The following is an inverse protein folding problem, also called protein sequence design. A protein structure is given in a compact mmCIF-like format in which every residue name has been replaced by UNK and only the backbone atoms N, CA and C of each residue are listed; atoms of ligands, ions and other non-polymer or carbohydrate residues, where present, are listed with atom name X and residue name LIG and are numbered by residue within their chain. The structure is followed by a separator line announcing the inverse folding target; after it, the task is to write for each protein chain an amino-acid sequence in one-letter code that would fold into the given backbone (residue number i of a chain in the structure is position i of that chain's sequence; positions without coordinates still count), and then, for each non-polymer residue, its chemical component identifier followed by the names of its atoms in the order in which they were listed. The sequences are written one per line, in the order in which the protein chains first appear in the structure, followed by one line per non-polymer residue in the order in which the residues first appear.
data_IF_830049635873
#
_entry.id   IF_830049635873
#
_cell.length_a   1.000
_cell.length_b   1.000
_cell.length_c   1.000
_cell.angle_alpha   90.00
_cell.angle_beta   90.00
_cell.angle_gamma   90.00
#
_symmetry.space_group_name_H-M   'P 1'
#
loop_
_entity.id
_entity.type
_entity.pdbx_description
1 polymer ?
#
# COMPACT_ATOMS: atom_id res chain seq x y z
N UNK A 1 -37.03 13.39 22.64
CA UNK A 1 -35.54 13.86 21.93
C UNK A 1 -34.34 13.18 21.54
N UNK A 2 -33.98 12.84 20.65
CA UNK A 2 -32.89 12.24 20.20
C UNK A 2 -32.04 13.02 20.54
N UNK A 3 -30.93 13.10 21.68
CA UNK A 3 -29.25 13.70 21.21
C UNK A 3 -28.85 13.08 20.30
N UNK A 4 -28.39 14.17 19.47
CA UNK A 4 -27.61 14.35 17.83
C UNK A 4 -26.44 13.49 18.91
N UNK A 5 -25.91 12.71 18.53
CA UNK A 5 -24.63 11.88 18.57
C UNK A 5 -23.54 12.87 18.26
N UNK A 6 -22.65 13.64 19.24
CA UNK A 6 -22.03 13.86 18.21
C UNK A 6 -20.55 13.43 17.74
N UNK A 7 -20.29 12.22 16.83
CA UNK A 7 -19.58 11.61 16.49
C UNK A 7 -18.20 12.80 15.97
N UNK A 8 -16.81 12.65 16.81
CA UNK A 8 -15.97 13.29 16.69
C UNK A 8 -15.30 12.49 15.53
N UNK A 9 -14.56 12.89 14.63
CA UNK A 9 -14.05 12.37 13.65
C UNK A 9 -12.69 11.37 14.42
N UNK A 10 -12.45 10.48 14.24
CA UNK A 10 -11.63 9.64 14.53
C UNK A 10 -10.15 8.90 13.76
N UNK A 11 -9.21 9.12 14.69
CA UNK A 11 -8.08 8.73 13.84
C UNK A 11 -8.41 6.89 13.08
N UNK A 12 -7.86 6.78 11.59
CA UNK A 12 -8.24 5.06 11.40
C UNK A 12 -7.03 4.56 11.27
N UNK A 13 -7.06 3.24 11.08
CA UNK A 13 -5.98 2.28 10.73
C UNK A 13 -6.16 1.15 9.55
N UNK A 14 -5.22 1.42 8.52
CA UNK A 14 -5.10 0.46 7.97
C UNK A 14 -3.52 0.11 7.30
N UNK A 15 -3.67 -0.77 6.80
CA UNK A 15 -2.81 -2.03 6.38
C UNK A 15 -2.64 -1.92 4.73
N UNK A 16 -1.02 -1.81 4.43
CA UNK A 16 -0.59 -1.89 2.91
C UNK A 16 0.56 -2.68 2.93
N UNK A 17 0.22 -3.63 1.58
CA UNK A 17 1.04 -4.19 1.69
C UNK A 17 1.89 -4.14 0.76
N UNK A 18 3.58 -4.74 0.67
CA UNK A 18 4.47 -4.62 0.27
C UNK A 18 4.97 -6.13 -0.60
N UNK A 19 3.82 -6.92 -1.60
CA UNK A 19 3.91 -8.34 -1.99
C UNK A 19 4.99 -8.05 -2.89
N UNK A 20 5.71 -8.91 -3.08
CA UNK A 20 7.24 -9.16 -3.59
C UNK A 20 6.81 -9.61 -5.29
N UNK A 21 7.40 -9.12 -6.29
CA UNK A 21 7.33 -9.78 -7.27
C UNK A 21 8.13 -10.80 -7.28
N UNK A 22 7.58 -12.18 -7.95
CA UNK A 22 8.39 -13.09 -7.73
C UNK A 22 9.21 -13.00 -9.07
N UNK A 23 8.51 -12.69 -9.79
CA UNK A 23 9.83 -12.24 -11.37
C UNK A 23 10.68 -11.20 -11.32
N UNK A 24 10.62 -10.93 -10.34
CA UNK A 24 11.36 -9.24 -10.43
C UNK A 24 11.84 -8.77 -8.65
N UNK A 25 13.35 -9.44 -8.78
CA UNK A 25 13.74 -8.93 -7.17
C UNK A 25 13.90 -7.75 -7.40
N UNK A 26 13.01 -6.85 -6.10
CA UNK A 26 13.49 -5.79 -5.65
C UNK A 26 12.57 -4.90 -6.20
N UNK A 27 10.78 -5.65 -6.68
CA UNK A 27 9.91 -5.12 -7.05
C UNK A 27 8.54 -5.50 -6.30
N UNK A 28 7.82 -4.55 -6.32
CA UNK A 28 6.26 -4.71 -6.12
C UNK A 28 4.81 -4.69 -6.44
N UNK A 29 4.33 -5.56 -6.68
CA UNK A 29 2.76 -5.04 -7.40
C UNK A 29 2.37 -4.04 -6.51
N UNK A 30 1.72 -2.95 -7.24
CA UNK A 30 0.74 -1.27 -6.80
C UNK A 30 -0.05 -1.57 -8.00
N UNK A 31 -1.29 -0.76 -7.99
CA UNK A 31 -2.51 -0.96 -8.44
C UNK A 31 -3.00 0.73 -8.54
N UNK A 32 -3.44 1.32 -9.78
CA UNK A 32 -3.97 2.66 -9.89
C UNK A 32 -5.76 2.63 -9.47
N UNK A 33 -5.50 3.63 -8.68
CA UNK A 33 -7.04 3.49 -7.71
C UNK A 33 -8.35 4.26 -8.61
N UNK A 34 -9.21 3.48 -9.04
CA UNK A 34 -10.64 4.33 -9.29
C UNK A 34 -11.63 5.10 -8.41
N UNK A 35 -11.63 4.71 -7.24
CA UNK A 35 -12.28 5.70 -6.45
C UNK A 35 -12.03 7.00 -6.36
N UNK A 36 -13.60 7.53 -6.02
CA UNK A 36 -13.28 8.47 -5.57
C UNK A 36 -12.59 9.54 -4.72
N UNK A 37 -11.46 9.19 -4.06
CA UNK A 37 -11.18 9.90 -3.06
C UNK A 37 -9.62 9.07 -3.54
N UNK A 38 -8.83 10.04 -4.32
CA UNK A 38 -7.23 9.15 -4.72
C UNK A 38 -7.30 8.73 -6.17
N UNK A 39 -8.56 8.92 -6.75
CA UNK A 39 -8.76 8.42 -8.32
C UNK A 39 -7.08 8.79 -9.32
N UNK A 40 -6.41 8.06 -9.68
CA UNK A 40 -5.48 7.89 -10.70
C UNK A 40 -4.42 7.94 -9.29
N UNK A 41 -4.50 7.82 -8.51
CA UNK A 41 -3.05 6.98 -7.54
C UNK A 41 -2.60 5.94 -7.55
N UNK A 42 -1.32 6.06 -7.46
CA UNK A 42 -0.97 4.99 -7.19
C UNK A 42 -0.93 4.36 -5.62
N UNK A 43 -1.08 3.23 -5.59
CA UNK A 43 -1.47 2.40 -4.14
C UNK A 43 -1.06 0.75 -4.25
N UNK A 44 -0.51 0.25 -2.95
CA UNK A 44 -0.63 -1.15 -2.63
C UNK A 44 -1.79 -1.93 -2.39
N UNK A 45 -1.73 -2.82 -2.65
CA UNK A 45 -2.92 -3.57 -1.85
C UNK A 45 -3.33 -3.16 -0.71
N UNK A 46 -4.26 -3.49 0.22
CA UNK A 46 -4.60 -3.61 1.51
C UNK A 46 -6.26 -2.51 1.42
N UNK A 47 -6.30 -1.97 2.68
CA UNK A 47 -7.50 -1.83 3.18
C UNK A 47 -7.33 -1.37 5.09
N UNK A 48 -8.53 -1.41 5.04
CA UNK A 48 -8.95 -0.97 7.29
C UNK A 48 -8.28 -2.68 7.93
N UNK A 49 -7.79 -1.57 8.70
CA UNK A 49 -7.74 -3.26 9.90
C UNK A 49 -9.11 -3.31 10.85
N UNK A 50 -9.42 -4.46 10.80
CA UNK A 50 -10.43 -4.74 11.48
C UNK A 50 -10.49 -5.66 12.90
N UNK A 51 -11.47 -5.27 13.56
CA UNK A 51 -11.37 -5.29 15.06
C UNK A 51 -11.20 -6.86 15.60
N UNK A 52 -10.44 -7.10 16.47
CA UNK A 52 -9.55 -8.38 16.80
C UNK A 52 -8.69 -9.13 15.11
N UNK A 53 -8.39 -8.23 14.43
CA UNK A 53 -7.62 -8.61 13.26
C UNK A 53 -5.94 -8.39 13.74
N UNK A 54 -4.71 -9.58 13.56
CA UNK A 54 -3.77 -8.97 13.90
C UNK A 54 -3.17 -8.32 12.62
N UNK A 55 -1.99 -7.63 12.50
CA UNK A 55 -1.90 -6.95 11.40
C UNK A 55 -1.42 -8.16 9.60
N UNK A 56 -0.49 -8.98 10.13
CA UNK A 56 -0.56 -10.14 9.28
C UNK A 56 -2.00 -10.97 8.69
N UNK A 57 -3.27 -11.30 9.44
CA UNK A 57 -4.39 -11.51 9.05
C UNK A 57 -4.92 -10.80 8.20
N UNK A 58 -4.90 -9.01 8.09
CA UNK A 58 -5.30 -7.94 7.43
C UNK A 58 -4.36 -7.90 6.21
N UNK A 59 -3.09 -8.21 6.26
CA UNK A 59 -2.59 -8.13 5.15
C UNK A 59 -2.75 -9.32 4.48
N UNK A 60 -2.65 -10.91 4.75
CA UNK A 60 -3.41 -12.10 3.93
C UNK A 60 -4.67 -11.95 3.15
N UNK A 61 -5.72 -11.00 4.22
CA UNK A 61 -7.20 -11.13 3.42
C UNK A 61 -7.39 -10.26 2.45
N UNK A 62 -6.65 -8.73 2.58
CA UNK A 62 -6.91 -8.06 1.80
C UNK A 62 -6.02 -8.54 0.60
N UNK A 63 -4.72 -8.58 0.22
CA UNK A 63 -3.79 -9.41 -0.64
C UNK A 63 -5.17 -10.16 -1.46
N UNK A 64 -5.40 -10.99 -1.06
CA UNK A 64 -6.34 -12.09 -1.23
C UNK A 64 -7.78 -11.89 -1.89
N UNK A 65 -8.42 -10.82 -0.89
CA UNK A 65 -9.69 -9.88 -1.65
C UNK A 65 -9.50 -9.03 -3.16
N UNK A 66 -8.36 -8.47 -3.11
CA UNK A 66 -8.12 -7.81 -4.03
C UNK A 66 -7.34 -7.99 -5.48
N UNK A 67 -6.19 -9.26 -5.13
CA UNK A 67 -5.39 -9.66 -5.97
C UNK A 67 -5.23 -10.90 -6.35
N UNK A 68 -6.39 -11.76 -5.79
CA UNK A 68 -6.39 -13.26 -5.71
C UNK A 68 -4.65 -14.05 -5.55
N UNK A 69 -4.08 -13.06 -4.59
CA UNK A 69 -2.74 -14.08 -4.31
C UNK A 69 -2.72 -14.36 -2.76
N UNK A 70 -1.85 -15.73 -3.15
CA UNK A 70 -2.14 -16.31 -1.76
C UNK A 70 -0.46 -15.71 -1.16
N UNK A 71 -0.34 -15.26 -0.20
CA UNK A 71 1.31 -15.23 0.14
C UNK A 71 1.69 -15.62 1.46
N UNK A 72 2.76 -15.08 1.86
CA UNK A 72 3.79 -15.97 2.83
C UNK A 72 4.92 -15.06 3.08
N UNK A 73 5.60 -15.39 4.55
CA UNK A 73 6.65 -14.84 5.03
C UNK A 73 6.26 -13.38 5.41
N UNK A 74 4.62 -12.94 5.68
CA UNK A 74 4.54 -11.70 6.40
C UNK A 74 5.46 -10.90 7.29
N UNK A 75 5.97 -9.62 7.14
CA UNK A 75 6.40 -9.28 8.27
C UNK A 75 6.32 -7.81 8.06
N UNK A 76 6.25 -7.02 9.37
CA UNK A 76 5.78 -5.27 9.61
C UNK A 76 7.29 -5.05 8.57
N UNK A 77 7.48 -3.77 8.43
CA UNK A 77 8.57 -3.07 7.57
C UNK A 77 8.14 -1.73 7.99
N UNK A 78 7.08 -0.51 8.38
CA UNK A 78 7.17 0.53 8.40
C UNK A 78 5.59 1.35 9.34
N UNK A 79 5.80 2.28 9.66
CA UNK A 79 4.14 2.43 9.52
C UNK A 79 4.37 4.28 9.72
N UNK A 80 3.16 4.75 8.80
CA UNK A 80 3.04 6.48 8.55
C UNK A 80 2.05 6.62 9.32
N UNK A 81 2.04 8.71 9.67
CA UNK A 81 1.00 9.28 10.01
C UNK A 81 0.41 9.83 9.16
N UNK A 82 -0.97 9.61 8.70
CA UNK A 82 -1.11 10.15 7.57
C UNK A 82 -2.47 11.11 7.44
N UNK A 83 -2.07 12.65 7.70
CA UNK A 83 -3.42 13.04 7.97
C UNK A 83 -3.78 13.80 6.24
N UNK A 84 -5.16 13.50 5.88
CA UNK A 84 -4.89 13.91 4.30
C UNK A 84 -6.75 15.32 4.55
N UNK A 85 -6.35 16.55 5.53
CA UNK A 85 -7.00 17.63 5.41
C UNK A 85 -8.01 17.42 4.30
N UNK A 86 -7.94 17.74 2.83
CA UNK A 86 -8.43 17.63 2.25
C UNK A 86 -9.90 16.97 1.88
N UNK A 87 -9.57 15.52 2.35
CA UNK A 87 -10.62 14.63 2.36
C UNK A 87 -11.44 14.09 3.81
N UNK A 88 -11.02 15.39 4.87
CA UNK A 88 -11.40 14.97 6.61
C UNK A 88 -10.74 14.05 7.14
N UNK A 89 -9.93 13.07 6.70
CA UNK A 89 -9.23 11.81 7.27
C UNK A 89 -8.06 12.02 7.52
N UNK A 90 -8.43 11.14 8.69
CA UNK A 90 -6.73 10.63 9.10
C UNK A 90 -6.21 9.38 9.28
N UNK A 91 -5.22 8.94 8.35
CA UNK A 91 -5.12 6.81 9.21
C UNK A 91 -3.55 6.55 9.76
N UNK A 92 -3.65 5.58 10.36
CA UNK A 92 -1.79 5.50 10.26
C UNK A 92 -2.06 3.88 9.92
N UNK A 93 -1.08 3.88 8.92
CA UNK A 93 -0.50 2.98 8.18
C UNK A 93 0.16 2.23 8.22
N UNK A 94 -0.12 1.02 8.47
CA UNK A 94 0.58 -0.39 8.89
C UNK A 94 1.69 -0.69 7.45
N UNK A 95 2.26 -0.79 6.98
CA UNK A 95 3.11 -1.37 6.42
C UNK A 95 4.06 -2.97 6.76
N UNK A 96 3.27 -3.66 6.16
CA UNK A 96 3.69 -5.20 5.93
C UNK A 96 3.87 -4.89 4.62
N UNK A 97 5.41 -6.12 4.96
CA UNK A 97 5.84 -7.31 3.43
C UNK A 97 5.37 -8.44 3.13
N UNK A 98 5.70 -8.96 2.34
CA UNK A 98 5.06 -10.77 2.00
C UNK A 98 5.74 -11.41 0.56
N UNK A 99 6.00 -12.30 0.72
CA UNK A 99 6.23 -13.29 -0.51
C UNK A 99 5.20 -14.08 -1.46
N UNK A 100 5.28 -14.06 -2.73
CA UNK A 100 4.20 -14.84 -3.12
C UNK A 100 4.42 -16.47 -3.02
N UNK A 101 3.17 -17.15 -2.40
CA UNK A 101 3.55 -18.66 -2.55
C UNK A 101 3.96 -19.14 -3.71
N UNK A 102 3.70 -19.18 -4.44
CA UNK A 102 3.75 -19.70 -5.70
C UNK A 102 4.68 -18.53 -6.64
N UNK A 103 6.30 -18.82 -7.34
CA UNK A 103 7.20 -18.11 -8.43
C UNK A 103 6.77 -17.73 -9.36
N UNK A 104 5.57 -18.08 -10.07
CA UNK A 104 5.25 -17.50 -11.14
C UNK A 104 3.39 -16.64 -10.84
N UNK A 105 3.36 -16.44 -9.33
CA UNK A 105 2.41 -16.09 -9.17
C UNK A 105 2.34 -14.32 -9.69
N UNK A 106 0.70 -14.28 -10.35
CA UNK A 106 0.66 -12.79 -10.88
C UNK A 106 -0.68 -12.34 -10.47
N UNK A 107 -0.66 -10.84 -9.54
CA UNK A 107 -1.91 -10.54 -9.43
C UNK A 107 -3.39 -10.35 -10.54
N UNK A 108 -4.46 -10.51 -9.94
CA UNK A 108 -5.76 -10.71 -10.35
C UNK A 108 -6.16 -8.83 -10.04
N UNK A 109 -7.78 -8.59 -11.06
CA UNK A 109 -7.84 -7.59 -10.40
C UNK A 109 -9.57 -8.08 -10.21
N UNK A 110 -9.28 -8.28 -9.28
CA UNK A 110 -10.61 -9.22 -8.45
C UNK A 110 -11.85 -7.75 -8.17
N UNK A 111 -11.18 -6.10 -7.90
CA UNK A 111 -11.92 -5.49 -7.78
C UNK A 111 -12.05 -3.86 -8.78
N UNK A 112 -12.64 -4.68 -10.11
CA UNK A 112 -12.29 -3.58 -11.60
C UNK A 112 -12.86 -2.25 -11.28
N UNK A 113 -13.97 -2.14 -10.31
CA UNK A 113 -14.76 -0.62 -9.99
C UNK A 113 -13.62 0.10 -9.05
N UNK A 114 -12.70 -0.05 -8.47
CA UNK A 114 -11.66 0.28 -7.30
C UNK A 114 -10.54 0.88 -7.68
N UNK A 115 -10.08 -0.71 -9.12
CA UNK A 115 -8.75 -0.62 -9.40
C UNK A 115 -8.58 -0.82 -10.88
N UNK A 116 -8.22 0.10 -11.30
CA UNK A 116 -7.67 -0.25 -12.74
C UNK A 116 -6.75 -1.80 -13.44
N UNK A 117 -5.94 -2.32 -12.16
CA UNK A 117 -5.12 -3.46 -12.42
C UNK A 117 -3.85 -3.20 -11.70
N UNK A 118 -2.85 -4.24 -11.73
CA UNK A 118 -1.67 -4.13 -11.06
C UNK A 118 -0.23 -4.33 -11.72
N UNK A 119 0.55 -3.85 -11.59
CA UNK A 119 1.65 -3.84 -12.37
C UNK A 119 2.77 -3.74 -11.20
N UNK A 120 4.23 -4.42 -11.84
CA UNK A 120 5.15 -4.33 -10.90
C UNK A 120 5.87 -3.06 -10.66
N UNK A 121 6.29 -2.46 -9.61
CA UNK A 121 7.33 -1.26 -9.50
C UNK A 121 8.59 -1.40 -8.80
N UNK A 122 9.61 -0.70 -9.05
CA UNK A 122 10.81 -0.86 -7.91
C UNK A 122 10.71 0.34 -7.31
N UNK A 123 11.63 0.38 -6.34
CA UNK A 123 12.51 1.57 -5.65
C UNK A 123 12.23 2.78 -6.70
N UNK A 124 13.12 2.85 -7.77
CA UNK A 124 13.25 3.87 -8.26
C UNK A 124 12.41 4.09 -9.15
N UNK A 125 11.78 3.57 -9.90
CA UNK A 125 9.90 3.68 -10.30
C UNK A 125 8.81 4.23 -8.69
N UNK A 126 8.85 3.71 -7.74
CA UNK A 126 8.27 4.89 -7.36
C UNK A 126 8.58 5.97 -6.23
N UNK A 127 10.13 6.04 -6.61
CA UNK A 127 10.68 7.35 -6.39
C UNK A 127 10.42 8.61 -7.64
N UNK A 128 10.19 7.92 -8.54
CA UNK A 128 9.98 8.52 -10.13
C UNK A 128 9.05 9.64 -9.95
N UNK A 129 8.10 8.22 -9.75
CA UNK A 129 6.41 8.92 -9.59
C UNK A 129 6.13 10.08 -8.17
N UNK A 130 7.17 9.60 -7.23
CA UNK A 130 7.07 10.71 -6.18
C UNK A 130 7.56 11.79 -6.39
N UNK A 131 8.89 12.11 -7.39
CA UNK A 131 9.46 13.15 -7.76
C UNK A 131 8.58 13.98 -8.71
N UNK A 132 7.70 13.13 -9.21
CA UNK A 132 6.59 14.17 -10.28
C UNK A 132 7.04 13.58 -11.92
N UNK A 133 7.91 12.62 -11.68
CA UNK A 133 8.82 12.64 -13.48
C UNK A 133 7.98 11.50 -14.34
N UNK A 134 6.83 11.34 -13.83
CA UNK A 134 5.66 10.31 -14.47
C UNK A 134 4.08 11.45 -14.53
N UNK A 135 4.17 12.43 -15.82
CA UNK A 135 2.66 12.67 -16.00
C UNK A 135 1.55 11.91 -15.54
N UNK A 136 1.04 12.43 -15.02
CA UNK A 136 -0.47 11.62 -14.90
C UNK A 136 -0.53 10.90 -13.73
N UNK A 137 0.52 10.36 -13.08
CA UNK A 137 0.59 9.38 -12.18
C UNK A 137 1.09 9.73 -10.80
N UNK A 138 0.41 9.30 -9.35
CA UNK A 138 1.01 10.16 -8.70
C UNK A 138 1.18 8.90 -7.50
N UNK A 139 1.33 8.62 -5.73
CA UNK A 139 1.31 8.13 -5.15
C UNK A 139 0.53 8.44 -4.06
N UNK A 140 -0.66 7.44 -3.60
CA UNK A 140 -1.52 7.39 -2.98
C UNK A 140 -0.91 8.12 -1.28
N UNK A 141 -1.88 8.77 -0.71
CA UNK A 141 -1.12 9.25 0.45
C UNK A 141 -0.33 8.40 1.29
N UNK A 142 -0.66 7.33 1.42
CA UNK A 142 0.25 6.73 2.89
C UNK A 142 1.13 6.06 1.72
N UNK A 143 1.28 5.56 0.54
CA UNK A 143 2.57 5.08 -0.31
C UNK A 143 3.29 6.10 -0.76
N UNK A 144 2.82 7.43 -0.45
CA UNK A 144 3.80 8.71 -1.04
C UNK A 144 4.57 9.06 0.26
N UNK A 145 4.16 9.07 1.85
CA UNK A 145 4.58 9.02 2.60
C UNK A 145 5.60 8.04 2.96
N UNK A 146 5.67 7.00 2.74
CA UNK A 146 6.66 5.33 2.81
C UNK A 146 8.04 6.15 2.11
N UNK A 147 7.24 6.36 0.98
CA UNK A 147 8.43 6.54 0.02
C UNK A 147 9.04 7.89 0.04
N UNK A 148 8.49 9.02 0.53
CA UNK A 148 9.52 9.99 1.15
C UNK A 148 10.41 10.06 2.33
N UNK A 149 9.52 8.91 2.71
CA UNK A 149 10.53 8.71 4.16
C UNK A 149 11.69 7.98 4.12
N UNK A 150 11.94 7.11 2.84
CA UNK A 150 12.93 5.94 2.67
C UNK A 150 13.24 4.90 3.39
N UNK A 151 12.38 4.48 4.09
CA UNK A 151 13.00 3.83 5.67
C UNK A 151 13.79 2.74 5.19
N UNK A 152 14.45 2.16 6.03
CA UNK A 152 15.72 1.32 5.48
C UNK A 152 15.19 -0.10 5.64
N UNK A 153 14.54 -0.57 6.43
CA UNK A 153 14.15 -1.93 5.71
C UNK A 153 13.39 -2.27 4.56
N UNK A 154 12.86 -1.00 4.23
CA UNK A 154 11.79 -1.10 3.05
C UNK A 154 12.96 -0.92 2.13
N UNK A 155 13.88 -0.24 2.14
CA UNK A 155 15.01 0.21 0.90
C UNK A 155 16.07 -1.60 0.68
N UNK A 156 16.60 -1.94 1.97
CA UNK A 156 16.61 -3.42 2.06
C UNK A 156 15.92 -4.24 1.50
N UNK A 157 14.57 -4.32 1.49
CA UNK A 157 13.41 -5.52 1.01
C UNK A 157 13.46 -5.18 -0.10
N UNK A 158 13.98 -4.06 -0.96
CA UNK A 158 13.38 -3.84 -2.16
C UNK A 158 14.91 -4.03 -3.29
N UNK A 159 16.12 -4.39 -2.50
CA UNK A 159 17.39 -4.39 -2.98
C UNK A 159 17.95 -3.05 -3.43
N UNK A 160 17.69 -2.24 -2.74
CA UNK A 160 18.70 -0.74 -2.87
C UNK A 160 19.94 -0.48 -1.78
N UNK A 161 20.61 -0.72 -3.04
CA UNK A 161 22.33 -0.12 -2.02
C UNK A 161 21.93 0.86 -1.11
N UNK A 162 22.19 1.31 -0.40
CA UNK A 162 22.71 2.60 0.55
C UNK A 162 24.16 3.24 -0.71
N UNK A 163 23.96 3.70 -1.14
CA UNK A 163 24.98 4.73 -1.97
C UNK A 163 25.19 5.72 -0.65
N UNK A 164 26.78 4.82 -0.38
CA UNK A 164 27.99 5.32 0.23
C UNK A 164 27.70 7.06 0.31
N UNK A 165 27.22 7.82 1.00
CA UNK A 165 27.28 9.61 1.20
C UNK A 165 28.53 9.84 1.23
#
# INVERSE_FOLDING_TARGET
MASKVNFKPHVRVGVGVLVLDPKKKGCVFAGIRKGSHGAGSLALPGGHLEMMESWEECAIREVKEETNLDITNVKFVHVTNDPMPEEGKHYITIFMSAECKTSDAQPENLEPHKCEGWKSFSWHDLRSIWNGERDGLYLFGPLKNMVSQAPKDVLKLLDVEESSR
#
